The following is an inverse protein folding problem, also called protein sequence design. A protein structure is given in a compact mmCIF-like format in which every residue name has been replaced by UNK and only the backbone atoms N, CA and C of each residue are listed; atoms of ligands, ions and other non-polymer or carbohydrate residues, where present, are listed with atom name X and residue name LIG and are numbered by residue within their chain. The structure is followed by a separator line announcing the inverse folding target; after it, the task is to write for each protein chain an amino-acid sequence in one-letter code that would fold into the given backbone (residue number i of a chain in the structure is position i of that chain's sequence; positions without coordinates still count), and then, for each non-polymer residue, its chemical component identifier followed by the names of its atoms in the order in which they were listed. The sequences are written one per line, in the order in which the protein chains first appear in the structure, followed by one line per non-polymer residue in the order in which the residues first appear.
data_IF_695916076365
#
_entry.id   IF_695916076365
#
_cell.length_a   1.000
_cell.length_b   1.000
_cell.length_c   1.000
_cell.angle_alpha   90.00
_cell.angle_beta   90.00
_cell.angle_gamma   90.00
#
_symmetry.space_group_name_H-M   'P 1'
#
loop_
_entity.id
_entity.type
_entity.pdbx_description
1 polymer ?
#
# COMPACT_ATOMS: atom_id res chain seq x y z
N UNK A 1 -26.53 -8.59 -7.63
CA UNK A 1 -25.72 -9.86 -7.69
C UNK A 1 -25.24 -11.23 -8.88
N UNK A 2 -26.81 -11.81 -8.95
CA UNK A 2 -26.63 -12.59 -10.32
C UNK A 2 -26.40 -12.33 -11.58
N UNK A 3 -26.87 -11.08 -12.38
CA UNK A 3 -26.53 -10.96 -13.65
C UNK A 3 -25.08 -10.40 -13.43
N UNK A 4 -24.32 -10.25 -12.64
CA UNK A 4 -22.68 -9.80 -12.50
C UNK A 4 -21.97 -11.00 -12.59
N UNK A 5 -22.53 -11.91 -11.38
CA UNK A 5 -21.85 -13.34 -11.67
C UNK A 5 -22.00 -14.35 -12.94
N UNK A 6 -23.20 -13.99 -13.49
CA UNK A 6 -23.53 -15.00 -14.92
C UNK A 6 -22.48 -13.89 -16.12
N UNK A 7 -21.90 -12.89 -15.93
CA UNK A 7 -21.14 -12.10 -17.39
C UNK A 7 -19.93 -12.26 -16.46
N UNK A 8 -19.56 -12.50 -15.49
CA UNK A 8 -17.92 -13.01 -14.85
C UNK A 8 -17.56 -14.46 -15.91
N UNK A 9 -19.10 -15.44 -15.33
CA UNK A 9 -19.02 -16.78 -15.65
C UNK A 9 -18.46 -17.16 -16.83
N UNK A 10 -19.79 -16.14 -17.84
CA UNK A 10 -19.40 -16.22 -19.37
C UNK A 10 -18.05 -15.82 -19.86
N UNK A 11 -17.78 -14.07 -19.28
CA UNK A 11 -16.02 -13.87 -19.62
C UNK A 11 -15.09 -15.11 -19.42
N UNK A 12 -15.26 -15.37 -18.45
CA UNK A 12 -14.24 -16.62 -18.32
C UNK A 12 -14.22 -17.88 -18.85
N UNK A 13 -15.36 -18.60 -19.41
CA UNK A 13 -15.47 -19.18 -20.43
C UNK A 13 -15.14 -19.05 -21.45
N UNK A 14 -14.96 -17.64 -21.89
CA UNK A 14 -14.47 -16.87 -23.41
C UNK A 14 -12.89 -16.88 -23.39
N UNK A 15 -12.71 -16.28 -22.09
CA UNK A 15 -11.24 -15.32 -22.19
C UNK A 15 -10.98 -15.78 -20.46
N UNK A 16 -10.68 -17.60 -20.47
CA UNK A 16 -10.09 -18.29 -19.60
C UNK A 16 -8.90 -17.15 -18.13
N UNK A 17 -8.54 -16.27 -18.84
CA UNK A 17 -6.96 -15.54 -18.32
C UNK A 17 -7.32 -14.16 -18.37
N UNK A 18 -8.68 -13.91 -18.64
CA UNK A 18 -8.64 -12.34 -18.47
C UNK A 18 -8.20 -11.60 -17.24
N UNK A 19 -7.70 -10.85 -17.15
CA UNK A 19 -7.20 -10.36 -15.54
C UNK A 19 -8.45 -9.76 -14.87
N UNK A 20 -8.98 -8.92 -15.77
CA UNK A 20 -10.17 -8.47 -15.01
C UNK A 20 -11.63 -9.25 -14.23
N UNK A 21 -11.99 -10.20 -15.67
CA UNK A 21 -12.73 -10.98 -15.00
C UNK A 21 -12.02 -12.66 -14.13
N UNK A 22 -11.20 -12.48 -13.73
CA UNK A 22 -10.43 -13.22 -12.96
C UNK A 22 -10.59 -11.97 -11.42
N UNK A 23 -10.17 -10.83 -11.31
CA UNK A 23 -10.35 -10.08 -10.57
C UNK A 23 -11.62 -10.06 -9.85
N UNK A 24 -12.82 -10.10 -10.72
CA UNK A 24 -13.79 -10.19 -9.99
C UNK A 24 -14.28 -11.13 -9.72
N UNK A 25 -13.79 -11.99 -10.10
CA UNK A 25 -14.05 -13.59 -9.98
C UNK A 25 -13.86 -13.97 -8.55
N UNK A 26 -12.60 -13.46 -8.19
CA UNK A 26 -12.03 -13.62 -6.86
C UNK A 26 -12.73 -12.64 -6.28
N UNK A 27 -13.35 -11.43 -5.93
CA UNK A 27 -14.39 -10.60 -5.55
C UNK A 27 -16.08 -11.14 -4.82
N UNK A 28 -16.04 -11.87 -5.91
CA UNK A 28 -17.59 -12.48 -5.95
C UNK A 28 -17.12 -13.99 -4.86
N UNK A 29 -16.19 -14.70 -4.67
CA UNK A 29 -15.78 -15.80 -4.10
C UNK A 29 -15.29 -15.39 -3.17
N UNK A 30 -14.83 -14.15 -2.88
CA UNK A 30 -14.57 -13.81 -1.41
C UNK A 30 -16.09 -12.95 -0.93
N UNK A 31 -16.25 -12.32 -1.25
CA UNK A 31 -17.49 -11.24 -0.24
C UNK A 31 -18.83 -11.84 -0.28
N UNK A 32 -19.10 -13.00 -1.85
CA UNK A 32 -20.60 -13.27 -1.72
C UNK A 32 -20.95 -14.50 -1.34
N UNK A 33 -19.38 -15.42 -1.80
CA UNK A 33 -19.32 -16.95 -0.92
C UNK A 33 -18.87 -17.26 -0.21
N UNK A 34 -17.78 -16.35 0.49
CA UNK A 34 -16.99 -16.26 1.73
C UNK A 34 -16.38 -17.57 1.41
N UNK A 35 -15.86 -18.05 0.01
CA UNK A 35 -14.84 -18.83 -0.42
C UNK A 35 -13.22 -17.89 -0.62
N UNK A 36 -12.88 -18.13 0.35
CA UNK A 36 -11.30 -17.28 0.65
C UNK A 36 -10.37 -18.49 -0.24
N UNK A 37 -10.18 -19.66 -0.12
CA UNK A 37 -9.36 -20.68 -0.71
C UNK A 37 -9.56 -20.20 -2.62
N UNK A 38 -10.53 -20.02 -3.06
CA UNK A 38 -10.97 -19.73 -4.16
C UNK A 38 -10.83 -18.43 -4.89
N UNK A 39 -11.12 -17.66 -3.77
CA UNK A 39 -10.56 -15.82 -3.76
C UNK A 39 -8.90 -15.79 -4.25
N UNK A 40 -8.21 -16.63 -3.49
CA UNK A 40 -6.95 -16.01 -3.46
C UNK A 40 -6.36 -17.09 -4.26
N UNK A 41 -6.96 -18.43 -5.12
CA UNK A 41 -6.56 -18.23 -6.57
C UNK A 41 -7.03 -17.81 -7.68
N UNK A 42 -7.79 -16.72 -7.76
CA UNK A 42 -8.52 -15.76 -8.81
C UNK A 42 -7.22 -14.93 -9.03
N UNK A 43 -7.21 -14.38 -7.20
CA UNK A 43 -6.23 -13.11 -7.13
C UNK A 43 -5.26 -13.02 -7.49
N UNK A 44 -4.18 -14.68 -6.88
CA UNK A 44 -3.09 -14.91 -7.59
C UNK A 44 -2.80 -15.07 -9.15
N UNK A 45 -3.70 -15.71 -9.99
CA UNK A 45 -3.89 -15.90 -10.94
C UNK A 45 -3.89 -14.41 -11.57
N UNK A 46 -4.38 -13.55 -11.33
CA UNK A 46 -4.88 -11.92 -11.88
C UNK A 46 -3.71 -11.82 -11.48
N UNK A 47 -3.27 -11.13 -10.33
CA UNK A 47 -2.04 -10.48 -10.10
C UNK A 47 -0.87 -10.56 -10.81
N UNK A 48 -0.28 -12.00 -11.17
CA UNK A 48 0.83 -13.03 -12.17
C UNK A 48 0.63 -12.37 -13.84
N UNK A 49 -0.98 -12.14 -13.81
CA UNK A 49 -0.79 -11.24 -15.37
C UNK A 49 -0.74 -9.83 -15.12
N UNK A 50 -0.59 -8.91 -14.18
CA UNK A 50 0.01 -7.58 -14.12
C UNK A 50 -1.43 -6.81 -13.21
N UNK A 51 -2.42 -7.25 -12.65
CA UNK A 51 -3.28 -7.02 -11.76
C UNK A 51 -2.62 -6.58 -10.42
N UNK A 52 -2.35 -5.53 -10.64
CA UNK A 52 -2.11 -4.59 -8.95
C UNK A 52 -3.06 -4.83 -8.27
N UNK A 53 -4.03 -4.95 -8.09
CA UNK A 53 -5.25 -4.17 -7.28
C UNK A 53 -5.25 -5.91 -6.97
N UNK A 54 -5.86 -6.81 -7.62
CA UNK A 54 -5.71 -8.43 -7.45
C UNK A 54 -4.72 -8.98 -6.29
N UNK A 55 -3.51 -8.40 -6.62
CA UNK A 55 -2.31 -8.68 -5.36
C UNK A 55 -2.60 -7.96 -4.27
N UNK A 56 -3.01 -6.82 -3.94
CA UNK A 56 -3.65 -6.07 -2.83
C UNK A 56 -4.65 -6.43 -2.29
N UNK A 57 -5.64 -7.08 -2.99
CA UNK A 57 -6.90 -8.01 -2.05
C UNK A 57 -6.54 -9.47 -1.55
N UNK A 58 -5.31 -10.16 -2.39
CA UNK A 58 -4.43 -11.67 -2.36
C UNK A 58 -4.19 -10.79 -0.16
N UNK A 59 -3.40 -10.22 -0.54
CA UNK A 59 -2.26 -9.95 0.70
C UNK A 59 -3.29 -9.43 1.98
N UNK A 60 -4.41 -8.55 1.28
CA UNK A 60 -5.86 -8.37 2.89
C UNK A 60 -5.99 -9.35 3.30
N UNK A 61 -6.83 -10.26 2.48
CA UNK A 61 -7.03 -11.41 2.68
C UNK A 61 -6.21 -12.59 3.19
N UNK A 62 -4.97 -12.22 3.03
CA UNK A 62 -3.77 -13.30 3.71
C UNK A 62 -3.37 -12.80 5.23
N UNK A 63 -3.77 -11.21 5.30
CA UNK A 63 -3.83 -10.67 6.75
C UNK A 63 -4.95 -10.93 7.56
N UNK A 64 -6.56 -10.93 6.94
CA UNK A 64 -7.26 -11.32 7.54
C UNK A 64 -7.23 -12.78 7.97
N UNK A 65 -6.35 -13.63 7.28
CA UNK A 65 -6.65 -15.35 7.53
C UNK A 65 -5.76 -15.24 8.70
N UNK A 66 -4.40 -14.54 8.93
CA UNK A 66 -3.52 -14.43 10.11
C UNK A 66 -3.12 -13.51 10.49
N UNK A 67 -3.93 -12.67 11.59
CA UNK A 67 -3.30 -11.63 12.38
C UNK A 67 -2.01 -11.42 12.36
N UNK A 68 -0.92 -12.31 12.23
CA UNK A 68 0.87 -11.33 12.39
C UNK A 68 1.18 -11.71 11.24
N UNK A 69 0.47 -11.73 9.85
CA UNK A 69 1.29 -11.53 8.60
C UNK A 69 1.61 -9.96 8.70
N UNK A 70 3.27 -10.34 7.84
CA UNK A 70 3.89 -9.23 7.63
C UNK A 70 3.66 -9.37 6.21
N UNK A 71 3.19 -8.26 5.95
CA UNK A 71 3.29 -7.64 3.93
C UNK A 71 4.54 -7.39 3.09
N UNK A 72 5.56 -6.94 4.30
CA UNK A 72 6.75 -6.44 3.41
C UNK A 72 7.08 -6.97 2.46
N UNK A 73 7.22 -8.74 2.64
CA UNK A 73 8.11 -9.36 1.43
C UNK A 73 6.93 -9.43 0.33
N UNK A 74 5.49 -9.57 0.48
CA UNK A 74 4.76 -9.52 -0.62
C UNK A 74 4.67 -7.92 -0.99
N UNK A 75 4.75 -7.02 -0.74
CA UNK A 75 4.87 -5.53 -0.94
C UNK A 75 5.91 -5.24 -1.54
N UNK A 76 7.61 -6.20 -1.47
CA UNK A 76 8.88 -5.86 -2.05
C UNK A 76 8.79 -6.34 -3.10
N UNK A 77 7.96 -7.76 -3.48
CA UNK A 77 7.86 -8.42 -4.45
C UNK A 77 6.84 -7.35 -5.64
N UNK A 78 5.80 -6.60 -5.08
CA UNK A 78 5.04 -5.87 -5.92
C UNK A 78 5.77 -4.75 -6.44
N UNK A 79 7.08 -4.09 -5.72
CA UNK A 79 7.91 -3.29 -5.66
C UNK A 79 8.82 -3.37 -6.99
N UNK A 80 9.72 -4.75 -7.11
CA UNK A 80 10.13 -5.27 -8.06
C UNK A 80 9.34 -5.30 -9.79
N UNK A 81 8.09 -5.93 -9.28
CA UNK A 81 7.26 -6.22 -10.23
C UNK A 81 6.42 -4.57 -11.14
N UNK A 82 6.04 -4.07 -10.28
CA UNK A 82 5.88 -3.27 -10.62
C UNK A 82 6.82 -1.37 -10.59
N UNK A 83 8.00 -1.15 -11.37
CA UNK A 83 8.52 -0.20 -10.95
C UNK A 83 8.66 0.70 -11.20
N UNK A 84 7.34 1.38 -12.26
CA UNK A 84 6.91 2.71 -13.27
C UNK A 84 5.21 3.39 -12.32
N UNK A 85 5.64 4.34 -12.61
CA UNK A 85 4.53 5.06 -12.36
C UNK A 85 3.43 4.75 -11.20
N UNK A 86 2.28 4.44 -10.85
CA UNK A 86 1.36 5.15 -9.77
C UNK A 86 1.60 3.73 -9.16
N UNK A 87 1.64 2.49 -9.29
CA UNK A 87 1.81 1.40 -9.06
C UNK A 87 3.15 1.16 -8.14
N UNK A 88 4.42 1.99 -8.10
CA UNK A 88 5.18 2.07 -7.43
C UNK A 88 4.91 2.97 -6.51
N UNK A 89 4.61 3.91 -6.60
CA UNK A 89 4.47 4.91 -5.40
C UNK A 89 3.08 4.56 -4.82
N UNK A 90 2.13 3.85 -5.09
CA UNK A 90 1.12 3.46 -4.49
C UNK A 90 2.31 1.85 -3.14
N UNK A 91 2.55 1.22 -3.82
CA UNK A 91 3.40 0.52 -3.04
C UNK A 91 4.40 0.93 -1.99
N UNK A 92 5.70 2.32 -2.34
CA UNK A 92 6.07 2.79 -1.87
C UNK A 92 5.15 2.99 -0.17
N UNK A 93 4.68 3.49 -0.61
CA UNK A 93 3.49 4.47 0.40
C UNK A 93 3.20 3.48 1.49
N UNK A 94 2.33 1.85 1.07
CA UNK A 94 2.17 0.81 1.62
C UNK A 94 3.19 0.40 2.60
N UNK A 95 5.01 0.66 2.16
CA UNK A 95 5.78 0.08 2.83
C UNK A 95 5.97 0.70 4.00
N UNK A 96 6.25 2.25 4.06
CA UNK A 96 6.49 3.76 4.37
C UNK A 96 5.28 3.42 5.61
N UNK A 97 4.01 3.75 5.15
CA UNK A 97 3.01 3.50 6.11
C UNK A 97 3.02 1.73 6.92
N UNK A 98 3.49 0.71 6.74
CA UNK A 98 3.55 -0.26 7.43
C UNK A 98 4.60 -0.02 8.44
N UNK A 99 5.78 0.65 8.05
CA UNK A 99 7.06 0.68 9.03
C UNK A 99 6.68 1.82 10.12
N UNK A 100 6.29 2.98 9.74
CA UNK A 100 5.56 3.69 10.57
C UNK A 100 4.20 3.53 11.57
N UNK A 101 3.57 2.87 11.19
CA UNK A 101 2.14 2.05 11.73
C UNK A 101 2.38 1.30 12.53
N UNK A 102 2.73 0.33 12.10
CA UNK A 102 2.80 -0.78 12.80
C UNK A 102 4.04 -1.92 13.24
N UNK A 103 5.61 -0.97 12.44
CA UNK A 103 6.45 -1.39 13.46
C UNK A 103 7.66 -0.40 13.81
N UNK A 104 6.73 0.72 13.87
CA UNK A 104 7.09 2.01 14.56
C UNK A 104 8.70 2.19 14.27
N UNK A 105 8.91 1.58 12.96
CA UNK A 105 10.35 2.10 12.57
C UNK A 105 10.50 3.57 11.48
N UNK A 106 10.81 4.39 12.32
CA UNK A 106 11.03 5.82 12.14
C UNK A 106 11.88 5.97 10.41
N UNK A 107 13.65 5.22 10.88
CA UNK A 107 14.00 5.65 9.52
C UNK A 107 13.66 4.89 8.55
N UNK A 108 13.05 3.60 8.46
CA UNK A 108 12.64 2.74 7.09
C UNK A 108 11.43 3.49 6.52
N UNK A 109 10.32 3.89 7.64
CA UNK A 109 8.90 4.90 6.95
C UNK A 109 9.58 5.95 6.70
N UNK A 110 11.07 7.02 7.11
CA UNK A 110 11.09 8.18 6.47
C UNK A 110 11.67 7.47 4.97
N UNK A 111 12.59 6.88 5.17
CA UNK A 111 13.52 6.22 3.59
C UNK A 111 12.65 5.81 2.53
N UNK A 112 11.31 5.03 3.00
CA UNK A 112 10.82 5.19 1.70
C UNK A 112 9.16 6.49 1.35
N UNK A 113 8.55 6.94 2.54
CA UNK A 113 8.30 8.16 2.08
C UNK A 113 8.76 8.84 1.36
N UNK A 114 10.39 9.48 1.95
CA UNK A 114 11.17 10.31 1.13
C UNK A 114 10.83 9.78 -0.39
N UNK A 115 11.32 9.03 -0.71
CA UNK A 115 11.07 8.99 -2.25
C UNK A 115 9.98 8.87 -2.84
N UNK A 116 8.78 8.73 -2.27
CA UNK A 116 7.32 9.23 -2.73
C UNK A 116 7.75 10.72 -2.85
N UNK A 117 8.13 11.24 -1.95
CA UNK A 117 7.55 12.43 -2.40
C UNK A 117 8.55 13.35 -3.64
N UNK A 118 9.99 12.62 -3.47
CA UNK A 118 11.26 12.72 -4.22
C UNK A 118 10.54 12.45 -6.05
N UNK A 119 9.54 11.52 -6.10
CA UNK A 119 9.57 10.99 -7.17
C UNK A 119 7.90 12.13 -7.86
N UNK A 120 7.22 11.84 -6.95
CA UNK A 120 6.05 13.25 -7.09
C UNK A 120 5.25 13.61 -5.67
N UNK A 121 5.56 14.91 -5.25
CA UNK A 121 5.09 15.41 -3.99
C UNK A 121 3.41 15.90 -4.15
N UNK A 122 3.01 16.10 -5.88
CA UNK A 122 1.95 16.51 -5.62
C UNK A 122 0.55 14.73 -5.81
N UNK A 123 1.31 13.83 -5.66
CA UNK A 123 0.78 12.48 -5.96
C UNK A 123 -0.47 12.39 -4.74
N UNK A 124 -1.50 12.06 -5.05
CA UNK A 124 -3.05 12.93 -4.41
C UNK A 124 -2.96 11.81 -3.14
N UNK A 125 -1.75 10.61 -2.55
CA UNK A 125 -1.99 9.27 -2.23
C UNK A 125 -0.84 10.15 -0.56
N UNK A 126 0.00 11.30 -1.22
CA UNK A 126 0.81 12.43 0.32
C UNK A 126 -0.99 13.01 0.73
N UNK A 127 -1.71 13.34 0.18
CA UNK A 127 -2.43 14.40 1.23
C UNK A 127 -3.86 13.68 1.66
N UNK A 128 -3.95 12.52 1.08
CA UNK A 128 -5.43 11.13 1.46
C UNK A 128 -4.59 10.05 1.48
N UNK A 129 -3.46 9.41 1.97
CA UNK A 129 -3.17 8.00 2.55
C UNK A 129 -4.36 7.59 3.02
N UNK A 130 -4.23 6.13 2.12
CA UNK A 130 -4.98 5.16 3.26
C UNK A 130 -4.04 3.96 3.34
N UNK A 131 -3.68 3.02 4.78
CA UNK A 131 -3.15 2.49 4.80
C UNK A 131 -3.34 1.27 4.64
N UNK A 132 -3.39 0.08 3.56
CA UNK A 132 -4.50 -1.14 2.90
C UNK A 132 -4.91 -1.71 3.81
N UNK A 133 -3.66 -2.35 5.21
CA UNK A 133 -3.79 -3.23 5.97
C UNK A 133 -4.06 -2.99 7.64
N UNK A 134 -4.95 -2.11 7.34
CA UNK A 134 -5.47 -1.21 8.86
C UNK A 134 -6.52 -0.10 8.73
N UNK A 135 -7.96 -0.74 9.08
CA UNK A 135 -9.10 0.22 8.73
C UNK A 135 -9.03 1.48 9.78
N UNK A 136 -8.40 2.46 8.51
CA UNK A 136 -8.31 3.76 8.63
C UNK A 136 -9.18 4.63 8.15
N UNK A 137 -9.88 4.92 9.23
CA UNK A 137 -11.60 6.06 9.01
C UNK A 137 -11.41 7.08 8.47
N UNK A 138 -10.25 7.46 8.49
CA UNK A 138 -9.79 8.88 7.96
C UNK A 138 -8.40 9.08 7.33
N UNK A 139 -8.51 9.67 5.99
CA UNK A 139 -7.01 9.41 5.14
C UNK A 139 -6.28 10.29 5.80
N UNK A 140 -5.09 10.04 6.13
CA UNK A 140 -3.98 10.63 6.57
C UNK A 140 -3.14 11.90 5.70
N UNK A 141 -2.76 12.95 6.01
CA UNK A 141 -1.71 13.82 5.40
C UNK A 141 -0.65 13.62 5.39
N UNK A 142 0.15 12.93 4.49
CA UNK A 142 1.60 12.61 5.17
C UNK A 142 2.34 13.15 5.19
N UNK A 143 2.63 14.30 4.66
CA UNK A 143 3.24 16.00 4.97
C UNK A 143 3.42 15.92 6.55
N UNK A 144 1.94 16.05 7.31
CA UNK A 144 1.86 16.89 8.69
C UNK A 144 2.38 15.57 9.36
N UNK A 145 1.87 13.92 9.00
CA UNK A 145 2.55 13.17 9.96
C UNK A 145 3.93 13.13 10.08
N UNK A 146 4.66 13.21 8.76
CA UNK A 146 5.89 12.65 8.83
C UNK A 146 6.43 14.22 9.50
N UNK A 147 6.13 14.96 9.26
CA UNK A 147 6.84 16.48 9.57
C UNK A 147 6.82 16.41 11.11
N UNK A 148 5.48 15.96 11.96
CA UNK A 148 4.91 16.02 13.40
C UNK A 148 6.08 14.76 14.15
N UNK A 149 5.98 13.55 13.42
CA UNK A 149 6.98 12.58 13.86
C UNK A 149 7.95 12.85 13.89
N UNK A 150 9.01 13.13 12.89
CA UNK A 150 10.50 13.81 13.06
C UNK A 150 10.27 14.73 14.14
N UNK A 151 9.73 16.04 13.85
CA UNK A 151 9.68 17.06 14.89
C UNK A 151 9.97 16.23 16.37
N UNK A 152 9.29 15.37 16.50
CA UNK A 152 9.16 14.82 18.15
C UNK A 152 10.44 14.01 18.39
N UNK A 153 10.57 13.14 17.31
CA UNK A 153 11.82 12.23 17.27
C UNK A 153 13.06 13.08 17.94
N UNK A 154 12.96 14.24 17.12
CA UNK A 154 14.13 15.54 17.29
C UNK A 154 14.13 16.02 18.35
N UNK A 155 12.87 16.22 19.10
CA UNK A 155 12.91 16.97 20.39
C UNK A 155 12.99 15.65 21.76
N UNK A 156 12.88 14.88 21.70
CA UNK A 156 12.74 13.37 22.60
C UNK A 156 14.43 13.13 23.19
N UNK A 157 15.57 13.66 22.44
CA UNK A 157 16.79 13.68 22.09
C UNK A 157 17.09 12.16 22.70
N UNK A 158 16.12 11.21 21.63
CA UNK A 158 16.34 9.98 21.91
C UNK A 158 17.39 9.91 21.01
N UNK A 159 18.25 8.14 21.12
CA UNK A 159 19.53 7.39 20.87
C UNK A 159 19.59 7.35 19.54
N UNK A 160 19.66 8.16 18.89
CA UNK A 160 19.29 8.66 17.26
C UNK A 160 20.99 8.70 16.94
N UNK A 161 21.67 7.86 15.50
CA UNK A 161 22.78 8.24 14.98
C UNK A 161 22.69 9.70 14.35
N UNK A 162 23.60 9.85 13.99
CA UNK A 162 23.52 11.48 13.46
C UNK A 162 22.85 11.25 12.00
N UNK A 163 22.90 10.41 11.09
CA UNK A 163 22.57 10.19 10.20
C UNK A 163 21.03 9.93 10.13
N UNK A 164 20.74 8.93 10.81
CA UNK A 164 18.96 9.56 11.67
C UNK A 164 18.61 10.48 11.52
N UNK A 165 19.40 11.43 12.55
CA UNK A 165 19.18 12.68 12.54
C UNK A 165 18.74 13.58 11.46
N UNK A 166 20.40 13.47 10.96
CA UNK A 166 20.20 14.40 9.42
C UNK A 166 18.69 13.54 8.44
N UNK A 167 18.76 12.58 8.22
CA UNK A 167 17.53 12.26 7.69
C UNK A 167 15.75 13.17 8.28
N UNK A 168 15.79 13.48 9.12
CA UNK A 168 15.11 13.98 10.45
C UNK A 168 14.72 15.15 10.01
N UNK A 169 15.87 15.94 9.86
CA UNK A 169 15.89 17.47 9.37
C UNK A 169 15.16 17.21 7.98
N UNK A 170 15.87 16.38 7.01
CA UNK A 170 16.17 16.27 5.71
C UNK A 170 14.34 16.87 5.22
N UNK A 171 13.75 15.34 6.30
CA UNK A 171 12.11 15.22 5.72
C UNK A 171 11.44 16.67 6.52
N UNK A 172 11.76 17.21 7.18
CA UNK A 172 11.03 18.60 7.90
C UNK A 172 11.17 19.26 6.79
N UNK A 173 12.45 19.56 6.36
CA UNK A 173 12.65 20.78 5.06
C UNK A 173 11.47 20.26 3.67
N UNK A 174 11.66 19.05 3.41
CA UNK A 174 11.27 18.41 1.91
C UNK A 174 9.08 18.51 2.81
N UNK A 175 8.96 18.21 3.85
CA UNK A 175 7.80 18.69 4.47
C UNK A 175 7.50 20.38 4.24
N UNK A 176 7.91 20.88 4.31
CA UNK A 176 8.24 22.47 4.80
C UNK A 176 7.93 22.86 3.54
N UNK A 177 8.94 23.07 2.11
CA UNK A 177 8.67 23.14 1.07
C UNK A 177 7.99 22.41 -0.23
N UNK A 178 7.81 21.02 -0.19
CA UNK A 178 6.90 20.61 -0.79
C UNK A 178 5.46 20.33 -0.51
N UNK A 179 4.88 20.67 1.01
CA UNK A 179 3.48 20.79 0.84
C UNK A 179 3.01 21.31 0.49
N UNK A 180 1.85 21.08 -0.36
CA UNK A 180 1.44 22.23 -1.25
C UNK A 180 0.61 23.20 0.12
N UNK A 181 0.29 24.20 -0.34
CA UNK A 181 -0.29 24.68 0.83
C UNK A 181 -1.79 23.83 1.17
N UNK A 182 -1.69 23.91 2.59
CA UNK A 182 -2.75 23.13 3.96
C UNK A 182 -3.92 23.36 3.77
#
# INVERSE_FOLDING_TARGET
MALAKKCIDKALTLLPNNLMALHYAGMIAERVKNDYPKAKTYYLRSGERGNYGAYMDLFKLKQKENKNYDPISDLEMLLEKFQEGSRKLETLSQIGSYHLLVKNDLEKAFYYWKQVIEINPECSQLKGHKYNFMPTHRPMNIYTVLRDKACLALKRKTDFTKEQQDLFQEIIQLCDEKAPDS
#
